data_IF_028079646540
#
_entry.id   IF_028079646540
#
_cell.length_a   1.000
_cell.length_b   1.000
_cell.length_c   1.000
_cell.angle_alpha   90.00
_cell.angle_beta   90.00
_cell.angle_gamma   90.00
#
_symmetry.space_group_name_H-M   'P 1'
#
loop_
_entity.id
_entity.type
_entity.pdbx_description
1 polymer ?
#
# COMPACT_ATOMS: atom_id res chain seq x y z
N UNK A 1 -5.47 2.70 25.86
CA UNK A 1 -5.12 3.86 24.31
C UNK A 1 -5.01 2.33 23.35
N UNK A 2 -5.71 2.52 22.43
CA UNK A 2 -5.53 1.19 21.02
C UNK A 2 -4.29 1.44 19.99
N UNK A 3 -3.30 0.83 20.36
CA UNK A 3 -2.37 0.89 19.29
C UNK A 3 -2.80 -0.38 18.14
N UNK A 4 -2.84 0.11 17.17
CA UNK A 4 -2.29 -1.20 16.19
C UNK A 4 -1.05 -1.55 16.34
N UNK A 5 -0.72 -3.03 16.23
CA UNK A 5 0.63 -3.29 16.53
C UNK A 5 1.08 -2.67 15.21
N UNK A 6 2.42 -2.56 15.18
CA UNK A 6 3.20 -1.89 14.31
C UNK A 6 4.39 -3.24 13.58
N UNK A 7 4.96 -3.31 12.26
CA UNK A 7 6.24 -4.38 12.03
C UNK A 7 6.62 -4.19 12.83
N UNK A 8 7.83 -5.57 12.70
CA UNK A 8 8.65 -5.50 13.65
C UNK A 8 10.03 -4.80 13.20
N UNK A 9 10.38 -4.81 12.31
CA UNK A 9 11.26 -3.90 11.61
C UNK A 9 10.46 -2.87 10.70
N UNK A 10 10.11 -1.31 11.08
CA UNK A 10 9.88 -1.14 9.88
C UNK A 10 10.01 -0.50 8.69
N UNK A 11 11.41 -0.33 8.91
CA UNK A 11 12.52 0.28 7.60
C UNK A 11 12.29 -0.88 6.74
N UNK A 12 12.61 -2.03 7.31
CA UNK A 12 12.30 -3.26 6.05
C UNK A 12 11.31 -3.48 5.48
N UNK A 13 10.66 -3.46 6.48
CA UNK A 13 8.88 -3.91 5.96
C UNK A 13 8.69 -2.95 5.16
N UNK A 14 8.65 -1.41 4.98
CA UNK A 14 8.88 -0.59 4.03
C UNK A 14 9.12 -0.34 2.85
N UNK A 15 10.47 -1.00 2.88
CA UNK A 15 11.47 -1.52 1.45
C UNK A 15 11.13 -1.98 1.00
N UNK A 16 10.51 -3.63 1.40
CA UNK A 16 9.88 -4.73 0.90
C UNK A 16 8.29 -4.29 -0.18
N UNK A 17 7.58 -3.28 1.00
CA UNK A 17 6.46 -2.73 0.54
C UNK A 17 6.54 -1.81 -1.00
N UNK A 18 7.71 -1.04 -0.77
CA UNK A 18 8.12 -0.38 -2.48
C UNK A 18 8.57 -0.78 -2.98
N UNK A 19 9.38 -2.02 -3.37
CA UNK A 19 9.93 -2.75 -4.36
C UNK A 19 8.77 -3.28 -4.66
N UNK A 20 7.43 -3.66 -4.44
CA UNK A 20 6.91 -4.61 -4.42
C UNK A 20 5.69 -3.73 -5.54
N UNK A 21 5.46 -2.07 -5.04
CA UNK A 21 4.97 -1.26 -5.68
C UNK A 21 5.55 -0.92 -7.19
N UNK A 22 6.67 -0.82 -6.69
CA UNK A 22 7.72 -0.48 -8.29
C UNK A 22 7.56 -1.10 -9.08
N UNK A 23 6.75 -2.88 -9.17
CA UNK A 23 6.75 -3.73 -10.18
C UNK A 23 5.36 -3.62 -10.21
N UNK A 24 4.49 -2.86 -9.88
CA UNK A 24 3.03 -2.53 -10.94
C UNK A 24 3.48 -1.94 -12.22
N UNK A 25 2.97 -2.49 -13.39
CA UNK A 25 3.14 -1.55 -14.17
C UNK A 25 2.10 -0.59 -14.69
N UNK A 26 2.68 0.26 -15.59
CA UNK A 26 1.81 1.37 -15.40
C UNK A 26 0.60 0.83 -16.43
N UNK A 27 -0.65 1.74 -16.29
CA UNK A 27 -1.96 1.27 -16.62
C UNK A 27 -2.50 0.16 -15.74
N UNK A 28 -1.51 -0.65 -14.66
CA UNK A 28 -2.24 -1.73 -13.75
C UNK A 28 -2.79 -0.85 -12.10
N UNK A 29 -3.63 -1.47 -11.57
CA UNK A 29 -3.62 -1.06 -9.88
C UNK A 29 -3.16 -2.46 -9.20
N UNK A 30 -2.93 -2.44 -8.20
CA UNK A 30 -2.91 -3.22 -7.12
C UNK A 30 -3.84 -2.70 -5.64
N UNK A 31 -4.71 -3.38 -5.07
CA UNK A 31 -4.69 -3.23 -4.01
C UNK A 31 -3.66 -3.41 -2.42
N UNK A 32 -4.06 -2.65 -1.36
CA UNK A 32 -3.13 -3.06 -0.42
C UNK A 32 -3.14 -4.55 0.22
N UNK A 33 -4.36 -5.37 0.34
CA UNK A 33 -4.57 -6.43 0.39
C UNK A 33 -3.58 -7.08 -0.44
N UNK A 34 -3.34 -6.83 -1.86
CA UNK A 34 -2.91 -7.51 -2.73
C UNK A 34 -0.91 -7.69 -2.94
N UNK A 35 -0.70 -6.40 -2.02
CA UNK A 35 0.08 -6.10 -1.84
C UNK A 35 1.03 -6.82 -0.52
N UNK A 36 0.13 -6.82 0.48
CA UNK A 36 0.33 -7.56 1.91
C UNK A 36 0.29 -9.37 1.50
N UNK A 37 -0.52 -9.86 0.46
CA UNK A 37 0.00 -11.30 0.27
C UNK A 37 1.32 -11.34 -0.17
N UNK A 38 1.66 -11.52 -1.04
CA UNK A 38 3.15 -10.85 -1.39
C UNK A 38 3.83 -11.18 -0.90
N UNK A 39 4.08 -10.14 0.10
CA UNK A 39 5.10 -10.05 1.63
C UNK A 39 5.36 -11.12 2.13
N UNK A 40 6.58 -11.86 2.26
CA UNK A 40 6.88 -12.29 3.57
C UNK A 40 6.09 -12.19 4.79
N UNK A 41 5.76 -13.12 5.53
CA UNK A 41 5.25 -13.16 7.02
C UNK A 41 6.43 -12.67 7.59
N UNK A 42 6.25 -11.14 8.19
CA UNK A 42 7.58 -10.91 8.80
C UNK A 42 7.65 -11.41 10.28
N UNK A 43 9.06 -11.69 10.90
CA UNK A 43 9.30 -12.59 11.70
C UNK A 43 8.88 -12.07 13.17
N UNK A 44 8.37 -13.19 14.17
CA UNK A 44 7.73 -12.58 15.35
C UNK A 44 6.24 -12.22 14.90
N UNK A 45 5.81 -11.84 13.50
CA UNK A 45 3.89 -12.01 13.50
C UNK A 45 3.73 -13.25 12.85
N UNK A 46 2.63 -13.88 13.59
CA UNK A 46 2.00 -14.63 13.34
C UNK A 46 0.76 -14.33 12.37
N UNK A 47 0.36 -15.43 11.98
CA UNK A 47 -0.72 -15.05 10.32
C UNK A 47 -1.82 -14.56 10.05
N UNK A 48 -2.39 -14.55 11.54
CA UNK A 48 -3.76 -14.09 11.84
C UNK A 48 -3.73 -12.49 12.11
N UNK A 49 -2.42 -12.52 13.08
CA UNK A 49 -2.53 -10.93 13.07
C UNK A 49 -1.89 -10.27 11.98
N UNK A 50 -0.99 -10.35 11.09
CA UNK A 50 -1.00 -9.95 9.85
C UNK A 50 -1.75 -9.97 8.59
N UNK A 51 -2.71 -10.94 8.52
CA UNK A 51 -3.86 -11.30 7.92
C UNK A 51 -5.29 -9.46 8.78
N UNK A 52 -5.45 -9.41 9.75
CA UNK A 52 -5.65 -8.50 10.22
C UNK A 52 -5.02 -7.06 9.50
N UNK A 53 -3.80 -6.57 10.07
CA UNK A 53 -2.92 -5.88 10.12
C UNK A 53 -2.43 -5.34 8.88
N UNK A 54 -2.28 -6.26 8.05
CA UNK A 54 -0.78 -6.00 6.77
C UNK A 54 -1.50 -5.20 5.98
N UNK A 55 -2.91 -5.50 5.65
CA UNK A 55 -3.14 -4.19 4.50
C UNK A 55 -3.12 -2.66 4.87
N UNK A 56 -3.34 -2.75 6.31
CA UNK A 56 -3.05 -1.56 6.88
C UNK A 56 -1.44 -1.05 6.84
N UNK A 57 -0.43 -2.25 7.26
CA UNK A 57 0.61 -1.17 7.35
C UNK A 57 0.97 -1.37 5.90
N UNK A 58 0.67 -2.00 4.93
CA UNK A 58 1.02 -1.70 3.32
C UNK A 58 0.73 -0.30 3.40
N UNK A 59 -0.73 0.13 3.52
CA UNK A 59 -1.06 1.28 3.51
C UNK A 59 -0.33 2.26 3.90
N UNK A 60 0.47 2.20 5.02
CA UNK A 60 1.15 3.19 6.09
C UNK A 60 2.47 3.28 5.21
N UNK A 61 3.23 2.52 4.51
CA UNK A 61 4.03 1.96 3.63
C UNK A 61 4.45 3.02 2.70
N UNK A 62 2.69 3.00 2.00
CA UNK A 62 2.74 3.78 0.66
C UNK A 62 2.47 5.27 0.91
N UNK A 63 2.26 5.60 1.97
CA UNK A 63 1.68 7.08 2.46
C UNK A 63 2.94 7.55 2.79
N UNK A 64 4.15 7.00 3.27
CA UNK A 64 5.84 6.92 3.34
C UNK A 64 6.61 6.93 2.29
N UNK A 65 6.21 6.32 1.58
CA UNK A 65 6.61 6.08 0.14
C UNK A 65 7.59 7.19 -0.87
N UNK A 66 9.03 6.95 -1.03
CA UNK A 66 9.91 8.33 -1.72
C UNK A 66 9.02 8.43 -3.02
N UNK A 67 9.36 9.07 -4.21
CA UNK A 67 8.44 10.15 -4.94
C UNK A 67 9.32 9.19 -6.29
N UNK A 68 9.97 8.07 -6.21
CA UNK A 68 9.92 6.81 -7.21
C UNK A 68 8.76 5.62 -7.11
N UNK A 69 8.27 5.80 -6.18
CA UNK A 69 7.70 4.64 -6.12
C UNK A 69 6.02 5.55 -6.70
N UNK A 70 5.32 4.25 -7.57
CA UNK A 70 4.14 4.36 -8.37
C UNK A 70 3.25 4.35 -7.31
N UNK A 71 2.86 5.14 -6.29
CA UNK A 71 2.09 5.35 -4.92
C UNK A 71 0.44 5.36 -5.23
N UNK A 72 0.46 6.07 -6.53
CA UNK A 72 -1.11 6.23 -7.19
C UNK A 72 -1.64 5.11 -8.05
N UNK A 73 -0.77 3.77 -8.05
CA UNK A 73 -1.26 2.76 -7.99
C UNK A 73 -1.49 1.54 -7.31
N UNK A 74 -2.09 2.34 -5.93
CA UNK A 74 -2.19 2.00 -4.80
C UNK A 74 -4.13 2.30 -4.81
N UNK A 75 -5.00 1.13 -4.68
CA UNK A 75 -6.06 1.57 -4.43
C UNK A 75 -6.69 0.35 -3.13
N UNK A 76 -8.37 0.45 -3.02
CA UNK A 76 -8.70 -0.09 -1.49
C UNK A 76 -8.86 -1.69 -2.67
N UNK A 77 -9.56 -2.55 -1.85
CA UNK A 77 -10.10 -3.72 -2.80
C UNK A 77 -11.04 -3.99 -3.41
N UNK A 78 -12.02 -2.82 -3.52
CA UNK A 78 -12.75 -2.41 -4.31
C UNK A 78 -12.49 -1.67 -5.52
N UNK A 79 -11.41 -1.26 -5.67
CA UNK A 79 -10.47 -0.78 -7.00
C UNK A 79 -10.78 1.16 -6.79
N UNK A 80 -10.63 1.49 -5.77
CA UNK A 80 -11.64 3.37 -5.35
C UNK A 80 -10.13 3.51 -4.67
N UNK A 81 -10.08 5.05 -5.00
CA UNK A 81 -8.99 5.70 -4.60
C UNK A 81 -9.79 6.51 -3.03
N UNK A 82 -8.59 5.96 -1.71
CA UNK A 82 -8.81 6.19 -0.85
C UNK A 82 -8.57 7.70 -0.02
N UNK A 83 -8.34 8.35 -0.60
CA UNK A 83 -7.62 9.45 -0.03
C UNK A 83 -9.05 10.50 0.80
N UNK A 84 -8.92 10.94 1.87
CA UNK A 84 -10.15 11.52 2.30
C UNK A 84 -10.09 12.92 1.76
N UNK A 85 -9.23 13.62 1.94
CA UNK A 85 -8.95 14.78 1.04
C UNK A 85 -9.71 14.67 -0.68
N UNK A 86 -10.66 15.49 -0.73
CA UNK A 86 -10.93 15.75 -2.36
C UNK A 86 -10.08 16.02 -3.30
N UNK A 87 -9.25 16.86 -2.51
CA UNK A 87 -8.22 17.50 -3.90
C UNK A 87 -7.03 16.21 -4.10
N UNK A 88 -6.44 16.02 -3.45
CA UNK A 88 -5.60 14.41 -3.22
C UNK A 88 -6.71 13.23 -3.96
N UNK A 89 -7.82 13.09 -3.99
CA UNK A 89 -8.18 12.25 -4.08
C UNK A 89 -8.70 12.05 -5.77
N UNK A 90 -8.84 13.54 -5.97
CA UNK A 90 -9.18 14.33 -7.56
C UNK A 90 -7.63 13.81 -8.12
N UNK A 91 -6.79 14.54 -7.65
CA UNK A 91 -4.95 14.29 -8.05
C UNK A 91 -4.67 12.73 -8.24
N UNK A 92 -4.78 12.21 -7.53
CA UNK A 92 -4.87 10.16 -7.81
C UNK A 92 -5.24 9.86 -8.84
N UNK A 93 -6.95 10.23 -8.56
CA UNK A 93 -7.59 9.69 -9.92
C UNK A 93 -7.06 10.37 -11.37
N UNK A 94 -6.95 11.60 -11.21
CA UNK A 94 -6.34 12.12 -12.63
C UNK A 94 -4.88 11.40 -13.38
N UNK A 95 -3.82 11.08 -12.48
CA UNK A 95 -2.71 10.25 -12.66
C UNK A 95 -3.18 9.29 -12.84
N UNK A 96 -4.12 8.15 -12.26
CA UNK A 96 -4.43 6.75 -13.25
C UNK A 96 -5.24 7.09 -14.36
N UNK A 97 -6.12 7.89 -14.40
CA UNK A 97 -6.31 8.10 -15.77
C UNK A 97 -5.03 8.74 -16.64
N UNK A 98 -4.39 9.05 -16.46
CA UNK A 98 -3.01 9.82 -17.61
C UNK A 98 -2.82 8.63 -17.82
N UNK A 99 -2.75 7.41 -17.32
CA UNK A 99 -2.39 6.23 -17.24
C UNK A 99 -2.96 4.99 -17.98
N UNK A 100 -3.82 5.45 -18.39
CA UNK A 100 -4.94 4.79 -19.19
C UNK A 100 -5.71 3.79 -18.24
N UNK A 101 -5.67 4.14 -16.78
CA UNK A 101 -6.87 3.38 -15.94
C UNK A 101 -8.31 3.56 -16.32
#
# INVERSE_FOLDING_TARGET
MNQHPAPPNPEEFFEQVWDLVRRIPRGKVASYGQIAKMLPLPDGVDGDTFMEFGALWVSNAVAASPNDVPWQRMVNSKGEVTERNPVEAKRHRLMLEAEGV
#
